data_IF_882949567221
#
_entry.id   IF_882949567221
#
_cell.length_a   1.000
_cell.length_b   1.000
_cell.length_c   1.000
_cell.angle_alpha   90.00
_cell.angle_beta   90.00
_cell.angle_gamma   90.00
#
_symmetry.space_group_name_H-M   'P 1'
#
loop_
_entity.id
_entity.type
_entity.pdbx_description
1 polymer ?
#
# COMPACT_ATOMS: atom_id res chain seq x y z
N UNK A 1 10.82 -10.96 1.28
CA UNK A 1 9.45 -10.48 1.70
C UNK A 1 9.49 -8.89 2.05
N UNK A 2 9.13 -8.20 1.40
CA UNK A 2 8.62 -6.43 1.74
C UNK A 2 7.27 -6.02 1.92
N UNK A 3 6.94 -5.42 3.11
CA UNK A 3 5.39 -4.79 3.01
C UNK A 3 5.87 -3.39 2.70
N UNK A 4 5.14 -2.77 1.59
CA UNK A 4 5.10 -1.27 1.21
C UNK A 4 3.75 -0.58 2.04
N UNK A 5 4.21 0.04 2.63
CA UNK A 5 3.30 1.40 2.76
C UNK A 5 2.22 2.10 1.42
N UNK A 6 1.59 2.66 2.55
CA UNK A 6 0.26 3.62 0.86
C UNK A 6 1.08 4.62 0.44
N UNK A 7 2.49 5.01 1.53
CA UNK A 7 3.37 6.61 0.97
C UNK A 7 4.09 5.93 -0.27
N UNK A 8 4.80 4.95 -0.02
CA UNK A 8 5.42 4.36 -1.28
C UNK A 8 4.93 4.10 -2.70
N UNK A 9 3.67 3.63 -2.75
CA UNK A 9 2.48 3.43 -4.06
C UNK A 9 2.53 5.12 -4.15
N UNK A 10 1.37 5.98 -3.34
CA UNK A 10 1.51 7.11 -3.45
C UNK A 10 2.42 8.04 -4.31
N UNK A 11 3.68 8.04 -3.88
CA UNK A 11 4.78 9.04 -4.77
C UNK A 11 5.59 8.12 -6.01
N UNK A 12 5.16 6.72 -5.62
CA UNK A 12 5.88 6.74 -7.26
C UNK A 12 5.14 6.72 -8.15
N UNK A 13 4.10 7.63 -8.35
CA UNK A 13 3.37 8.36 -9.40
C UNK A 13 4.51 9.24 -10.04
N UNK A 14 4.14 10.17 -8.84
CA UNK A 14 5.46 11.17 -9.57
C UNK A 14 7.19 11.08 -9.87
N UNK A 15 7.21 11.51 -11.07
CA UNK A 15 8.53 11.66 -11.56
C UNK A 15 9.61 11.35 -11.15
N UNK A 16 9.68 12.65 -9.93
CA UNK A 16 10.44 12.25 -9.44
C UNK A 16 10.97 11.31 -8.50
N UNK A 17 10.30 10.52 -8.32
CA UNK A 17 10.23 9.58 -7.41
C UNK A 17 9.78 8.23 -8.25
N UNK A 18 10.44 8.49 -9.57
CA UNK A 18 10.28 7.03 -10.36
C UNK A 18 11.42 5.43 -9.68
N UNK A 19 12.11 5.99 -9.22
CA UNK A 19 12.97 5.05 -8.36
C UNK A 19 12.09 3.99 -7.79
N UNK A 20 10.75 4.22 -6.93
CA UNK A 20 10.21 3.60 -6.37
C UNK A 20 9.27 2.31 -6.82
N UNK A 21 9.34 2.85 -8.43
CA UNK A 21 8.64 1.98 -9.09
C UNK A 21 9.16 0.13 -8.72
N UNK A 22 10.17 0.14 -9.21
CA UNK A 22 10.71 -1.37 -9.26
C UNK A 22 10.78 -2.27 -8.09
N UNK A 23 10.37 -1.55 -6.85
CA UNK A 23 9.30 -2.21 -5.62
C UNK A 23 7.87 -2.60 -5.90
N UNK A 24 7.29 -1.82 -6.83
CA UNK A 24 6.27 -2.27 -6.76
C UNK A 24 5.72 -3.29 -7.61
N UNK A 25 6.68 -3.74 -8.66
CA UNK A 25 6.93 -4.85 -9.57
C UNK A 25 7.60 -6.19 -8.55
N UNK A 26 8.54 -5.83 -8.04
CA UNK A 26 9.24 -6.72 -7.52
C UNK A 26 8.20 -7.81 -7.22
N UNK A 27 8.28 -9.26 -7.15
CA UNK A 27 7.99 -10.43 -6.54
C UNK A 27 7.96 -10.60 -5.14
N UNK A 28 8.84 -10.32 -4.91
CA UNK A 28 9.01 -10.17 -2.92
C UNK A 28 8.56 -9.23 -2.46
N UNK A 29 7.81 -8.32 -3.12
CA UNK A 29 7.13 -7.10 -2.32
C UNK A 29 5.24 -7.14 -2.16
N UNK A 30 4.86 -6.86 -1.29
CA UNK A 30 3.65 -7.20 -1.08
C UNK A 30 2.88 -6.11 -0.19
N UNK A 31 1.68 -5.45 -0.61
CA UNK A 31 0.46 -4.71 0.15
C UNK A 31 -0.53 -5.27 0.90
N UNK A 32 -1.01 -4.59 1.78
CA UNK A 32 -1.99 -4.45 2.41
C UNK A 32 -3.51 -4.46 1.62
N UNK A 33 -4.28 -5.23 2.08
CA UNK A 33 -6.08 -4.53 1.05
C UNK A 33 -6.34 -3.63 1.82
N UNK A 34 -5.62 -2.89 3.13
CA UNK A 34 -6.25 -1.48 3.76
C UNK A 34 -5.29 -0.70 2.58
N UNK A 35 -4.06 -0.57 2.50
CA UNK A 35 -3.10 -0.04 1.29
C UNK A 35 -3.70 0.53 0.06
N UNK A 36 -4.77 -0.42 -0.46
CA UNK A 36 -5.47 -0.39 -1.55
C UNK A 36 -6.59 0.64 -1.34
N UNK A 37 -7.73 0.22 -0.31
CA UNK A 37 -8.26 1.17 0.11
C UNK A 37 -7.97 2.86 0.47
N UNK A 38 -6.59 3.09 1.23
CA UNK A 38 -5.95 3.98 1.75
C UNK A 38 -5.81 5.26 0.25
N UNK A 39 -5.21 4.36 -0.43
CA UNK A 39 -4.56 4.66 -2.14
C UNK A 39 -5.74 4.90 -3.22
N UNK A 40 -6.53 4.12 -3.19
CA UNK A 40 -7.89 4.45 -4.03
C UNK A 40 -8.72 4.93 -3.61
N UNK A 41 -8.97 5.53 -2.45
CA UNK A 41 -10.08 6.24 -1.78
C UNK A 41 -9.99 7.87 -1.48
N UNK A 42 -8.41 8.09 -1.56
CA UNK A 42 -7.59 9.45 -1.59
C UNK A 42 -8.49 10.01 -2.47
N UNK A 43 -9.37 11.48 -1.57
CA UNK A 43 -10.23 12.15 -2.12
C UNK A 43 -9.90 13.22 -3.65
N UNK A 44 -8.23 13.25 -3.51
CA UNK A 44 -7.87 14.02 -4.62
C UNK A 44 -7.39 13.50 -5.68
N UNK A 45 -7.58 11.79 -6.10
CA UNK A 45 -7.04 11.26 -7.23
C UNK A 45 -7.86 12.20 -8.19
N UNK A 46 -7.04 12.26 -9.16
CA UNK A 46 -7.50 12.56 -10.47
C UNK A 46 -7.47 11.34 -11.20
N UNK A 47 -8.03 11.14 -12.30
CA UNK A 47 -8.31 9.87 -12.97
C UNK A 47 -6.82 9.24 -14.01
N UNK A 48 -6.02 9.94 -14.05
CA UNK A 48 -4.47 9.46 -14.45
C UNK A 48 -3.88 8.90 -13.22
N UNK A 49 -4.16 9.70 -11.93
CA UNK A 49 -3.53 8.75 -11.01
C UNK A 49 -4.75 7.22 -10.32
N UNK A 50 -5.63 7.04 -10.52
CA UNK A 50 -6.59 6.34 -10.25
C UNK A 50 -6.41 5.27 -11.16
N UNK A 51 -5.49 5.75 -12.12
CA UNK A 51 -5.57 4.01 -13.46
C UNK A 51 -4.21 3.82 -13.29
N UNK A 52 -3.52 4.80 -12.95
CA UNK A 52 -2.07 4.53 -12.66
C UNK A 52 -2.19 3.11 -10.96
N UNK A 53 -2.36 3.32 -10.26
CA UNK A 53 -2.57 2.78 -9.06
C UNK A 53 -4.01 1.27 -9.59
N UNK A 54 -4.40 1.42 -9.86
CA UNK A 54 -5.28 0.32 -10.26
C UNK A 54 -4.53 -0.61 -11.22
N UNK A 55 -3.75 0.06 -12.14
CA UNK A 55 -2.65 -1.29 -12.60
C UNK A 55 -1.48 -1.59 -11.76
N UNK A 56 -0.98 -0.83 -11.02
CA UNK A 56 0.17 -1.50 -9.91
C UNK A 56 -0.74 -2.21 -8.91
N UNK A 57 -1.56 -2.57 -8.77
CA UNK A 57 -2.35 -3.44 -7.86
C UNK A 57 -2.83 -5.24 -8.69
N UNK A 58 -2.89 -4.52 -9.82
CA UNK A 58 -2.42 -6.13 -10.51
C UNK A 58 -1.80 -6.48 -10.89
N UNK A 59 -0.40 -6.13 -10.50
CA UNK A 59 1.06 -6.50 -10.68
C UNK A 59 1.28 -6.87 -9.13
N UNK A 60 0.95 -6.46 -7.84
CA UNK A 60 1.81 -6.29 -6.59
C UNK A 60 0.92 -7.84 -5.78
N UNK A 61 1.69 -8.26 -5.08
CA UNK A 61 1.18 -9.01 -4.45
C UNK A 61 0.00 -8.81 -2.98
N UNK A 62 -0.65 -9.02 -3.38
CA UNK A 62 -1.78 -8.21 -2.18
C UNK A 62 -2.24 -9.15 -1.31
N UNK A 63 -2.24 -8.79 0.30
CA UNK A 63 -2.39 -9.44 1.24
C UNK A 63 -3.47 -8.79 1.93
N UNK A 64 -4.86 -9.81 1.69
CA UNK A 64 -5.92 -9.77 2.40
C UNK A 64 -6.13 -9.97 3.90
N UNK A 65 -7.24 -9.01 3.92
CA UNK A 65 -7.29 -8.69 5.33
C UNK A 65 -8.48 -9.96 6.42
N UNK A 66 -8.11 -10.57 7.43
CA UNK A 66 -8.97 -11.45 8.04
C UNK A 66 -8.96 -10.89 9.50
N UNK A 67 -9.56 -11.68 10.09
CA UNK A 67 -9.98 -11.00 11.53
C UNK A 67 -9.10 -11.24 12.15
N UNK A 68 -8.35 -12.61 12.12
CA UNK A 68 -6.48 -13.08 12.87
C UNK A 68 -5.90 -11.93 12.73
N UNK A 69 -5.56 -10.94 11.83
CA UNK A 69 -4.69 -10.03 11.62
C UNK A 69 -5.27 -9.13 12.07
N UNK A 70 -6.38 -8.79 12.57
CA UNK A 70 -7.09 -7.38 12.65
C UNK A 70 -6.84 -7.36 14.31
N UNK A 71 -6.79 -8.56 14.58
CA UNK A 71 -6.97 -8.97 16.52
C UNK A 71 -5.60 -8.26 16.66
N UNK A 72 -4.57 -8.93 16.02
CA UNK A 72 -3.16 -8.93 16.37
C UNK A 72 -2.68 -8.03 15.84
N UNK A 73 -3.48 -7.22 15.25
CA UNK A 73 -2.81 -5.59 14.70
C UNK A 73 -3.32 -4.71 16.19
N UNK A 74 -4.46 -5.17 16.83
CA UNK A 74 -5.35 -4.29 18.03
C UNK A 74 -4.56 -4.24 18.51
N UNK A 75 -4.02 -5.93 19.31
CA UNK A 75 -3.05 -6.13 20.36
C UNK A 75 -1.45 -5.38 20.12
N UNK A 76 -1.06 -5.45 19.04
CA UNK A 76 0.10 -4.39 18.50
C UNK A 76 -0.11 -3.19 18.83
N UNK A 77 -1.18 -2.64 18.73
CA UNK A 77 -1.50 -0.82 18.87
C UNK A 77 -1.57 -0.82 20.14
N UNK A 78 -2.37 -1.31 20.65
CA UNK A 78 -2.02 -1.02 22.39
C UNK A 78 -0.98 -1.48 23.27
N UNK A 79 0.17 -1.93 22.50
CA UNK A 79 1.18 -2.20 23.11
C UNK A 79 2.65 -0.98 22.62
N UNK A 80 2.17 -0.48 21.40
CA UNK A 80 3.39 0.97 21.47
C UNK A 80 2.41 2.02 22.46
N UNK A 81 3.54 1.76 23.19
CA UNK A 81 3.57 3.35 23.81
C UNK A 81 3.25 4.31 23.05
N UNK A 82 2.99 5.67 23.34
CA UNK A 82 2.58 6.56 22.64
C UNK A 82 4.57 7.26 23.53
N UNK A 83 5.57 7.61 22.29
CA UNK A 83 6.89 8.04 22.52
C UNK A 83 6.07 9.46 21.73
#
# INVERSE_FOLDING_TARGET
>A
MKLLDSNILIYSQLSEYAYLRPFIFDQDSAVSKITQLEVLGFHRLNDEARQYFVSCFQFINLIEINNSIIDRAILLRHNVKCH
#
